data_IF_645570652622
#
_entry.id   IF_645570652622
#
_cell.length_a   1.000
_cell.length_b   1.000
_cell.length_c   1.000
_cell.angle_alpha   90.00
_cell.angle_beta   90.00
_cell.angle_gamma   90.00
#
_symmetry.space_group_name_H-M   'P 1'
#
loop_
_entity.id
_entity.type
_entity.pdbx_description
1 polymer ?
#
# COMPACT_ATOMS: atom_id res chain seq x y z
N UNK A 1 10.09 -38.84 8.46
CA UNK A 1 9.38 -38.01 7.33
C UNK A 1 8.99 -36.73 7.52
N UNK A 2 9.93 -36.05 7.48
CA UNK A 2 9.44 -34.77 8.80
C UNK A 2 8.04 -34.13 8.56
N UNK A 3 7.52 -33.55 9.15
CA UNK A 3 6.74 -32.30 8.94
C UNK A 3 7.75 -31.06 8.53
N UNK A 4 7.25 -30.87 7.36
CA UNK A 4 7.40 -29.58 6.86
C UNK A 4 7.21 -28.21 7.65
N UNK A 5 8.56 -27.98 8.97
CA UNK A 5 8.19 -26.54 9.31
C UNK A 5 7.73 -25.65 9.00
N UNK A 6 6.58 -25.14 8.25
CA UNK A 6 6.39 -23.86 7.90
C UNK A 6 6.32 -22.69 8.76
N UNK A 7 7.92 -22.40 9.08
CA UNK A 7 8.15 -21.24 9.86
C UNK A 7 7.93 -20.24 9.14
N UNK A 8 6.86 -19.65 9.54
CA UNK A 8 6.93 -17.86 10.03
C UNK A 8 5.63 -17.67 10.88
N UNK A 9 5.13 -17.05 12.15
CA UNK A 9 4.05 -17.26 12.65
C UNK A 9 3.50 -15.54 11.95
N UNK A 10 1.83 -15.92 12.00
CA UNK A 10 1.17 -14.39 11.16
C UNK A 10 1.09 -13.89 12.27
N UNK A 11 2.32 -12.78 12.38
CA UNK A 11 2.21 -11.69 13.54
C UNK A 11 1.38 -10.85 13.55
N UNK A 12 0.16 -10.86 14.48
CA UNK A 12 -0.86 -9.89 14.65
C UNK A 12 -0.88 -8.97 14.69
N UNK A 13 0.45 -8.40 15.68
CA UNK A 13 0.56 -6.71 15.90
C UNK A 13 1.50 -6.19 14.97
N UNK A 14 2.07 -6.47 14.25
CA UNK A 14 2.98 -6.11 13.17
C UNK A 14 2.31 -6.43 11.81
N UNK A 15 1.07 -7.07 11.74
CA UNK A 15 0.18 -6.90 10.79
C UNK A 15 -1.09 -5.74 11.15
N UNK A 16 -1.45 -5.58 12.31
CA UNK A 16 -2.28 -4.19 13.26
C UNK A 16 -1.38 -3.10 13.25
N UNK A 17 -0.12 -3.03 12.76
CA UNK A 17 0.75 -1.98 12.88
C UNK A 17 0.67 -1.30 11.30
N UNK A 18 0.74 -2.35 10.50
CA UNK A 18 0.90 -1.47 8.78
C UNK A 18 -0.50 -1.46 8.33
N UNK A 19 -1.64 -2.08 9.53
CA UNK A 19 -3.10 -1.30 8.53
C UNK A 19 -3.28 0.10 9.67
N UNK A 20 -2.45 0.46 10.39
CA UNK A 20 -2.76 1.58 11.35
C UNK A 20 -1.96 3.01 10.17
N UNK A 21 -0.99 2.19 9.65
CA UNK A 21 0.07 3.26 8.62
C UNK A 21 -1.08 3.17 7.61
N UNK A 22 -1.39 2.01 6.85
CA UNK A 22 -2.07 2.64 5.88
C UNK A 22 -3.26 3.45 5.83
N UNK A 23 -4.31 3.04 7.10
CA UNK A 23 -5.33 4.32 7.21
C UNK A 23 -5.00 5.65 7.86
N UNK A 24 -3.83 5.70 7.77
CA UNK A 24 -3.27 7.41 8.01
C UNK A 24 -2.77 7.75 6.75
N UNK A 25 -2.14 7.06 5.98
CA UNK A 25 -1.64 7.42 4.28
C UNK A 25 -3.24 7.57 3.73
N UNK A 26 -4.05 6.80 3.87
CA UNK A 26 -5.20 7.17 3.16
C UNK A 26 -6.43 7.98 3.57
N UNK A 27 -6.24 8.64 4.62
CA UNK A 27 -6.95 9.56 5.39
C UNK A 27 -6.13 11.34 5.14
N UNK A 28 -5.07 10.98 4.88
CA UNK A 28 -3.92 11.95 4.62
C UNK A 28 -4.03 11.97 3.19
N UNK A 29 -4.59 11.11 2.04
CA UNK A 29 -4.90 11.21 1.02
C UNK A 29 -6.09 11.76 0.52
N UNK A 30 -7.05 11.35 1.38
CA UNK A 30 -8.66 11.72 1.28
C UNK A 30 -8.37 13.71 1.79
N UNK A 31 -8.07 13.84 2.81
CA UNK A 31 -7.82 14.86 3.31
C UNK A 31 -6.61 16.15 2.31
N UNK A 32 -6.14 15.98 1.81
CA UNK A 32 -4.93 16.47 0.48
C UNK A 32 -5.91 16.39 -0.60
N UNK A 33 -6.38 15.62 -1.53
CA UNK A 33 -7.18 15.26 -2.63
C UNK A 33 -8.50 14.71 -3.13
N UNK A 34 -9.08 14.55 -1.49
CA UNK A 34 -10.83 14.35 -1.70
C UNK A 34 -10.88 12.76 -2.48
N UNK A 35 -11.97 12.30 -2.49
CA UNK A 35 -12.33 10.90 -3.49
C UNK A 35 -12.08 11.52 -5.06
N UNK A 36 -11.76 10.37 -5.63
CA UNK A 36 -11.72 10.03 -6.99
C UNK A 36 -12.59 10.78 -7.81
N UNK A 37 -12.37 11.64 -8.99
CA UNK A 37 -13.33 11.90 -10.04
C UNK A 37 -14.14 11.36 -10.88
N UNK A 38 -13.28 10.02 -11.28
CA UNK A 38 -13.20 8.84 -12.15
C UNK A 38 -12.52 7.28 -11.84
N UNK A 39 -13.04 6.32 -12.60
CA UNK A 39 -11.93 5.30 -12.22
C UNK A 39 -10.70 5.53 -13.46
N UNK A 40 -10.73 6.26 -14.29
CA UNK A 40 -9.21 6.28 -14.95
C UNK A 40 -8.54 7.51 -14.26
N UNK A 41 -8.70 8.50 -13.08
CA UNK A 41 -8.26 9.02 -12.35
C UNK A 41 -7.61 8.14 -10.86
N UNK A 42 -8.56 7.21 -10.74
CA UNK A 42 -7.98 5.82 -9.64
C UNK A 42 -6.71 5.05 -10.24
N UNK A 43 -7.35 4.82 -11.88
CA UNK A 43 -6.10 3.84 -12.47
C UNK A 43 -4.81 4.64 -12.51
N UNK A 44 -4.88 5.56 -12.90
CA UNK A 44 -3.29 6.55 -13.09
C UNK A 44 -2.98 6.83 -11.81
N UNK A 45 -4.13 7.46 -10.48
CA UNK A 45 -2.50 7.13 -9.27
C UNK A 45 -2.25 5.66 -8.41
N UNK A 46 -2.89 4.48 -8.74
CA UNK A 46 -2.99 3.68 -8.65
C UNK A 46 -1.44 3.39 -9.35
N UNK A 47 -1.26 3.43 -10.48
CA UNK A 47 -0.13 2.77 -11.17
C UNK A 47 1.20 4.34 -11.20
N UNK A 48 1.18 4.83 -10.80
CA UNK A 48 1.87 6.05 -10.18
C UNK A 48 2.86 5.68 -8.94
N UNK A 49 2.03 4.91 -7.67
CA UNK A 49 2.06 4.58 -6.98
C UNK A 49 2.81 3.14 -6.85
N UNK A 50 2.01 2.10 -8.11
CA UNK A 50 2.79 1.12 -8.27
C UNK A 50 4.25 1.50 -8.92
N UNK A 51 4.26 2.32 -9.81
CA UNK A 51 5.61 2.46 -10.60
C UNK A 51 6.70 3.30 -9.71
N UNK A 52 6.28 3.70 -9.16
CA UNK A 52 7.21 4.33 -7.51
C UNK A 52 8.00 3.15 -6.89
N UNK A 53 7.14 2.38 -6.38
CA UNK A 53 7.66 0.78 -5.60
C UNK A 53 8.54 0.50 -7.13
N UNK A 54 8.17 0.06 -8.24
CA UNK A 54 9.13 -0.30 -8.95
C UNK A 54 10.62 0.28 -9.15
N UNK A 55 10.27 1.67 -9.22
CA UNK A 55 11.27 2.06 -9.20
C UNK A 55 12.49 2.42 -7.62
N UNK A 56 11.78 2.12 -7.05
CA UNK A 56 12.45 1.64 -5.53
C UNK A 56 13.27 0.37 -5.74
N UNK A 57 12.97 -0.15 -5.85
CA UNK A 57 13.45 -1.97 -6.21
C UNK A 57 14.25 -1.77 -7.67
N UNK A 58 14.50 -1.08 -8.43
CA UNK A 58 15.17 -1.16 -9.84
C UNK A 58 16.30 -0.19 -9.70
N UNK A 59 16.43 0.47 -8.56
CA UNK A 59 17.26 1.86 -8.31
C UNK A 59 17.76 1.27 -7.21
N UNK A 60 17.58 -0.23 -6.30
CA UNK A 60 18.01 -0.68 -4.97
C UNK A 60 18.27 0.82 -3.96
N UNK A 61 16.87 1.48 -3.80
CA UNK A 61 16.75 2.12 -2.83
C UNK A 61 16.73 1.39 -1.47
N UNK A 62 17.03 2.10 -0.51
CA UNK A 62 16.63 1.44 0.94
C UNK A 62 15.10 1.01 1.18
N UNK A 63 14.91 -0.53 2.05
CA UNK A 63 14.05 -0.66 2.14
C UNK A 63 12.94 0.04 2.78
N UNK A 64 12.95 0.95 3.32
CA UNK A 64 12.30 1.75 4.33
C UNK A 64 11.76 2.74 3.28
N UNK A 65 12.30 3.08 2.41
CA UNK A 65 11.67 3.83 0.84
C UNK A 65 10.92 2.89 0.07
N UNK A 66 11.22 1.76 -0.28
CA UNK A 66 10.51 0.83 -0.49
C UNK A 66 8.76 0.40 0.06
N UNK A 67 9.44 0.37 1.44
CA UNK A 67 8.02 0.15 2.43
C UNK A 67 7.10 1.67 1.86
N UNK A 68 7.45 2.54 1.97
CA UNK A 68 6.78 3.87 1.98
C UNK A 68 5.83 4.05 1.11
N UNK A 69 6.46 3.45 -0.66
CA UNK A 69 5.75 3.55 -1.69
C UNK A 69 4.73 2.59 -1.64
N UNK A 70 4.94 1.39 -0.56
CA UNK A 70 3.86 0.18 -0.91
C UNK A 70 2.82 0.68 0.16
N UNK A 71 3.05 1.28 1.07
CA UNK A 71 2.18 1.81 2.23
C UNK A 71 0.88 2.38 1.40
N UNK A 72 1.52 3.41 0.27
CA UNK A 72 1.05 4.10 -0.39
C UNK A 72 0.18 3.66 -1.27
N UNK A 73 0.78 2.82 -2.28
CA UNK A 73 -0.33 1.52 -3.24
C UNK A 73 -1.23 1.35 -2.59
N UNK A 74 -1.16 0.33 -1.21
CA UNK A 74 -2.19 -0.05 -0.41
C UNK A 74 -3.08 0.96 -0.36
N UNK A 75 -2.85 2.24 0.63
CA UNK A 75 -3.99 3.69 0.87
C UNK A 75 -4.23 3.63 -0.69
N UNK A 76 -3.54 3.53 -2.23
CA UNK A 76 -4.99 4.34 -3.01
C UNK A 76 -5.83 2.83 -3.65
N UNK A 77 -5.13 1.93 -3.48
CA UNK A 77 -6.01 0.74 -3.90
C UNK A 77 -7.57 0.68 -2.62
N UNK A 78 -7.34 0.89 -1.64
CA UNK A 78 -7.96 0.93 -0.73
C UNK A 78 -9.41 2.01 -0.69
N UNK A 79 -8.49 3.18 -1.45
CA UNK A 79 -9.41 4.23 -1.64
C UNK A 79 -10.33 4.22 -3.00
N UNK A 80 -9.52 3.80 -3.70
CA UNK A 80 -10.63 3.13 -4.92
C UNK A 80 -11.62 1.98 -4.58
N UNK A 81 -11.40 1.08 -3.67
CA UNK A 81 -12.01 0.17 -3.13
C UNK A 81 -13.23 0.93 -2.49
N UNK A 82 -13.39 1.90 -1.86
CA UNK A 82 -14.22 2.96 -0.93
C UNK A 82 -15.04 3.71 -2.10
N UNK A 83 -14.48 4.07 -3.22
CA UNK A 83 -15.26 4.87 -4.30
C UNK A 83 -16.11 3.86 -4.76
N UNK A 84 -15.92 2.97 -4.56
CA UNK A 84 -16.65 1.96 -5.33
C UNK A 84 -18.29 1.77 -4.51
N UNK A 85 -17.56 1.80 -3.37
CA UNK A 85 -19.10 1.47 -1.96
C UNK A 85 -20.33 2.85 -2.54
#
# INVERSE_FOLDING_TARGET
MSVIDLGSEFDADKVGSIFREVTSELKRAYEKYGPFRSKHEAYGVILEELNEVWDTIRFKEPDRRTREEAVQLAAAVIAFINDLL
#
